data_IF_674535082223
#
_entry.id   IF_674535082223
#
_cell.length_a   1.000
_cell.length_b   1.000
_cell.length_c   1.000
_cell.angle_alpha   90.00
_cell.angle_beta   90.00
_cell.angle_gamma   90.00
#
_symmetry.space_group_name_H-M   'P 1'
#
loop_
_entity.id
_entity.type
_entity.pdbx_description
1 polymer ?
#
# COMPACT_ATOMS: atom_id res chain seq x y z
N UNK A 1 -10.69 7.81 3.12
CA UNK A 1 -10.90 8.22 2.01
C UNK A 1 -10.02 8.80 1.08
N UNK A 2 -9.47 7.60 0.02
CA UNK A 2 -8.51 8.90 -1.05
C UNK A 2 -8.65 7.60 -2.40
N UNK A 3 -9.59 6.82 -2.10
CA UNK A 3 -9.40 6.10 -3.60
C UNK A 3 -11.02 6.44 -4.01
N UNK A 4 -11.68 6.96 -3.95
CA UNK A 4 -13.31 6.91 -4.10
C UNK A 4 -13.80 8.39 -4.34
N UNK A 5 -13.50 9.55 -3.92
CA UNK A 5 -13.83 10.91 -3.62
C UNK A 5 -13.19 11.71 -4.60
N UNK A 6 -11.84 11.97 -4.77
CA UNK A 6 -10.90 12.49 -5.45
C UNK A 6 -9.85 12.47 -6.25
N UNK A 7 -10.26 11.13 -7.11
CA UNK A 7 -9.87 10.76 -8.63
C UNK A 7 -8.27 10.70 -8.38
N UNK A 8 -7.84 9.97 -7.35
CA UNK A 8 -6.06 10.01 -6.88
C UNK A 8 -5.92 8.64 -7.68
N UNK A 9 -4.63 8.42 -8.67
CA UNK A 9 -4.41 7.27 -9.52
C UNK A 9 -3.79 6.54 -8.53
N UNK A 10 -4.96 5.43 -8.43
CA UNK A 10 -4.37 3.67 -7.70
C UNK A 10 -3.16 3.41 -7.25
N UNK A 11 -2.24 3.69 -8.55
CA UNK A 11 -0.94 3.17 -9.16
C UNK A 11 -0.31 4.01 -8.08
N UNK A 12 -0.47 5.40 -8.35
CA UNK A 12 0.23 6.46 -7.30
C UNK A 12 0.01 6.01 -5.41
N UNK A 13 -0.97 5.87 -5.64
CA UNK A 13 -1.48 5.82 -4.09
C UNK A 13 -1.24 4.13 -3.52
N UNK A 14 -1.05 3.70 -4.24
CA UNK A 14 -0.49 2.05 -4.19
C UNK A 14 0.97 2.39 -3.47
N UNK A 15 1.51 2.76 -4.26
CA UNK A 15 3.49 2.93 -4.07
C UNK A 15 3.96 3.48 -2.98
N UNK A 16 3.11 4.46 -2.47
CA UNK A 16 3.53 5.39 -1.43
C UNK A 16 3.04 4.61 -0.32
N UNK A 17 1.48 4.39 -0.24
CA UNK A 17 0.73 3.53 1.29
C UNK A 17 2.00 2.10 1.19
N UNK A 18 2.53 0.99 -0.01
CA UNK A 18 3.09 -0.10 0.39
C UNK A 18 4.85 0.57 1.36
N UNK A 19 5.45 1.90 0.67
CA UNK A 19 6.45 1.97 0.65
C UNK A 19 6.69 2.97 1.75
N UNK A 20 5.49 3.67 2.86
CA UNK A 20 5.21 4.45 3.69
C UNK A 20 5.73 2.76 4.73
N UNK A 21 4.86 2.16 4.56
CA UNK A 21 4.43 0.77 5.38
C UNK A 21 5.88 0.57 5.45
N UNK A 22 6.66 -0.46 4.42
CA UNK A 22 7.68 -1.31 4.61
C UNK A 22 8.65 -0.09 5.33
N UNK A 23 8.88 0.81 4.66
CA UNK A 23 10.26 2.04 5.59
C UNK A 23 9.85 1.99 6.93
N UNK A 24 8.18 2.24 7.73
CA UNK A 24 8.21 2.07 8.82
C UNK A 24 8.98 0.79 9.42
N UNK A 25 8.12 -0.27 9.25
CA UNK A 25 8.34 -1.75 9.48
C UNK A 25 9.98 -1.85 9.15
N UNK A 26 10.77 -1.64 8.65
CA UNK A 26 11.95 -1.52 8.26
C UNK A 26 12.83 -0.85 9.26
N UNK A 27 12.42 0.56 9.62
CA UNK A 27 13.40 1.29 10.60
C UNK A 27 12.85 0.82 11.91
N UNK A 28 11.90 0.81 12.74
CA UNK A 28 11.37 0.41 13.94
C UNK A 28 11.11 -0.31 14.69
N UNK A 29 11.79 -0.76 15.43
CA UNK A 29 11.75 -2.09 16.55
C UNK A 29 10.08 -1.75 16.68
N UNK A 30 9.30 -2.73 15.96
CA UNK A 30 7.59 -2.49 16.07
C UNK A 30 7.61 -4.18 16.88
N UNK A 31 6.49 -4.33 18.06
CA UNK A 31 5.43 -5.07 17.95
C UNK A 31 4.36 -5.61 17.05
N UNK A 32 4.03 -4.65 15.60
CA UNK A 32 3.31 -4.77 14.94
C UNK A 32 4.00 -6.49 14.06
N UNK A 33 3.25 -7.79 14.16
CA UNK A 33 3.12 -8.75 13.59
C UNK A 33 2.67 -8.84 12.12
N UNK A 34 1.62 -8.14 11.74
CA UNK A 34 1.22 -7.95 10.63
C UNK A 34 0.27 -6.89 10.22
N UNK A 35 0.22 -6.54 8.61
CA UNK A 35 -0.49 -5.32 8.00
C UNK A 35 -1.24 -6.11 6.84
N UNK A 36 -2.51 -5.72 7.00
CA UNK A 36 -4.15 -6.26 5.99
C UNK A 36 -4.06 -4.81 5.34
N UNK A 37 -3.78 -4.86 3.97
CA UNK A 37 -4.45 -3.90 3.29
C UNK A 37 -5.59 -4.24 2.14
N UNK A 38 -6.94 -4.05 2.90
CA UNK A 38 -8.20 -4.19 2.34
C UNK A 38 -8.91 -3.74 1.21
N UNK A 39 -8.19 -4.27 -0.12
CA UNK A 39 -8.31 -3.73 -1.43
C UNK A 39 -9.79 -4.46 -1.79
N UNK A 40 -10.86 -3.15 -2.34
CA UNK A 40 -12.36 -3.61 -2.96
C UNK A 40 -12.45 -4.18 -4.16
N UNK A 41 -11.47 -3.63 -5.47
CA UNK A 41 -12.02 -4.55 -6.49
C UNK A 41 -9.85 -4.70 -6.83
N UNK A 42 -10.27 -5.38 -8.18
CA UNK A 42 -9.19 -6.48 -8.30
C UNK A 42 -7.82 -5.30 -9.27
N UNK A 43 -8.72 -4.32 -9.76
CA UNK A 43 -7.65 -3.20 -10.24
C UNK A 43 -7.03 -2.61 -9.18
N UNK A 44 -7.15 -2.52 -8.12
CA UNK A 44 -6.40 -1.75 -7.10
C UNK A 44 -5.50 -2.68 -6.42
N UNK A 45 -5.98 -4.34 -6.42
CA UNK A 45 -5.68 -5.12 -6.20
C UNK A 45 -4.11 -5.19 -6.75
N UNK A 46 -4.52 -5.26 -7.78
CA UNK A 46 -3.06 -5.33 -8.76
C UNK A 46 -1.91 -4.51 -8.69
N UNK A 47 -2.52 -3.05 -8.63
CA UNK A 47 -1.34 -2.01 -8.67
C UNK A 47 -0.74 -1.96 -6.71
N UNK A 48 -1.87 -2.32 -5.64
CA UNK A 48 -0.69 -2.91 -4.39
C UNK A 48 0.04 -4.14 -4.39
N UNK A 49 -0.29 -5.21 -5.38
CA UNK A 49 0.61 -6.51 -5.91
C UNK A 49 2.15 -5.67 -5.87
N UNK A 50 1.72 -5.14 -7.53
CA UNK A 50 2.93 -4.70 -8.52
C UNK A 50 3.77 -3.68 -7.73
N UNK A 51 3.07 -2.86 -6.73
CA UNK A 51 3.98 -1.74 -5.64
C UNK A 51 4.95 -2.63 -4.73
N UNK A 52 4.57 -3.76 -4.18
CA UNK A 52 5.11 -4.82 -2.86
C UNK A 52 5.75 -5.48 -3.90
N UNK A 53 6.13 -5.88 -5.10
CA UNK A 53 6.57 -6.71 -5.69
C UNK A 53 7.88 -5.43 -6.26
N UNK A 54 7.91 -4.46 -6.32
CA UNK A 54 8.95 -3.41 -6.45
C UNK A 54 9.42 -2.83 -5.05
N UNK A 55 9.53 -2.46 -4.31
CA UNK A 55 9.34 -2.62 -2.77
C UNK A 55 10.24 -3.20 -2.01
N UNK A 56 9.35 -4.10 -2.07
CA UNK A 56 9.82 -5.29 -0.76
C UNK A 56 10.81 -6.16 -0.95
#
# INVERSE_FOLDING_TARGET
MSTGAYGYPVDEASRVAIKAVVSFLRKETTSLKEVVFVLFDPRTYKHYRSALEEIA
#
